data_IF_972063757284
#
_entry.id   IF_972063757284
#
_cell.length_a   1.000
_cell.length_b   1.000
_cell.length_c   1.000
_cell.angle_alpha   90.00
_cell.angle_beta   90.00
_cell.angle_gamma   90.00
#
_symmetry.space_group_name_H-M   'P 1'
#
loop_
_entity.id
_entity.type
_entity.pdbx_description
1 polymer ?
#
# COMPACT_ATOMS: atom_id res chain seq x y z
N UNK A 1 -3.48 2.90 -4.31
CA UNK A 1 -2.41 2.16 -5.09
C UNK A 1 -2.49 0.12 -4.34
N UNK A 2 -2.72 -0.20 -4.95
CA UNK A 2 -2.39 -1.67 -4.46
C UNK A 2 -1.28 -2.05 -5.51
N UNK A 3 -0.22 -2.72 -5.21
CA UNK A 3 0.73 -3.34 -5.86
C UNK A 3 0.95 -4.94 -5.21
N UNK A 4 2.11 -5.54 -6.32
CA UNK A 4 2.73 -6.90 -5.62
C UNK A 4 3.96 -6.65 -4.78
N UNK A 5 4.12 -7.46 -4.18
CA UNK A 5 5.71 -7.42 -3.27
C UNK A 5 7.23 -6.40 -3.89
N UNK A 6 6.93 -6.18 -5.49
CA UNK A 6 8.33 -4.93 -5.78
C UNK A 6 7.21 -3.78 -5.38
N UNK A 7 6.98 -3.01 -4.30
CA UNK A 7 6.09 -2.09 -4.41
C UNK A 7 7.09 -0.66 -3.74
N UNK A 8 8.05 -0.59 -3.18
CA UNK A 8 9.34 0.32 -2.75
C UNK A 8 9.18 1.66 -3.59
N UNK A 9 9.08 1.22 -5.14
CA UNK A 9 9.05 2.48 -6.18
C UNK A 9 7.41 3.05 -6.06
N UNK A 10 6.43 1.92 -5.44
CA UNK A 10 5.44 2.74 -5.73
C UNK A 10 4.56 3.28 -4.90
N UNK A 11 5.44 2.97 -3.15
CA UNK A 11 5.49 3.30 -2.27
C UNK A 11 5.87 5.12 -1.98
N UNK A 12 6.86 5.29 -2.55
CA UNK A 12 7.93 6.46 -2.39
C UNK A 12 6.67 7.43 -3.37
N UNK A 13 6.43 6.81 -4.64
CA UNK A 13 5.83 7.64 -5.59
C UNK A 13 4.54 8.17 -5.13
N UNK A 14 4.15 7.37 -4.34
CA UNK A 14 2.83 7.67 -3.66
C UNK A 14 2.36 8.25 -2.49
N UNK A 15 3.98 9.16 -1.48
CA UNK A 15 3.97 9.77 -0.82
C UNK A 15 4.54 9.15 0.84
N UNK A 16 4.53 7.60 0.73
CA UNK A 16 5.15 6.76 1.45
C UNK A 16 6.49 7.32 2.15
N UNK A 17 6.72 7.80 3.25
CA UNK A 17 8.13 8.24 3.53
C UNK A 17 9.47 7.64 3.94
N UNK A 18 10.16 8.25 2.89
CA UNK A 18 11.38 7.41 3.10
C UNK A 18 12.03 6.61 4.25
N UNK A 19 12.13 7.43 5.62
CA UNK A 19 12.16 7.08 6.54
C UNK A 19 11.95 5.60 7.48
N UNK A 20 10.08 6.14 7.04
CA UNK A 20 9.51 4.61 7.59
C UNK A 20 9.59 3.86 7.12
N UNK A 21 9.34 3.69 5.36
CA UNK A 21 10.03 2.72 4.62
C UNK A 21 11.20 2.07 4.93
N UNK A 22 12.35 2.52 5.37
CA UNK A 22 13.16 2.56 5.62
C UNK A 22 13.38 1.35 7.27
N UNK A 23 12.76 1.79 7.93
CA UNK A 23 12.60 1.40 9.84
C UNK A 23 11.89 0.20 8.98
N UNK A 24 10.77 0.17 8.28
CA UNK A 24 10.16 -1.08 8.00
C UNK A 24 10.79 -2.37 7.58
N UNK A 25 11.78 -2.05 6.97
CA UNK A 25 12.54 -3.34 6.40
C UNK A 25 13.43 -3.86 7.28
N UNK A 26 13.74 -2.68 8.03
CA UNK A 26 14.27 -3.48 9.78
C UNK A 26 13.63 -3.58 10.77
N UNK A 27 12.30 -4.04 10.64
CA UNK A 27 11.71 -4.31 11.51
C UNK A 27 11.49 -3.55 12.75
N UNK A 28 11.40 -1.95 12.47
CA UNK A 28 11.67 -1.00 13.55
C UNK A 28 9.89 -0.49 13.69
N UNK A 29 9.49 -0.11 14.98
CA UNK A 29 8.21 0.22 15.39
C UNK A 29 7.70 1.58 14.81
N UNK A 30 8.94 2.25 14.10
CA UNK A 30 8.74 3.57 13.39
C UNK A 30 8.18 3.42 11.48
N UNK A 31 8.26 2.07 11.05
CA UNK A 31 7.99 1.37 10.17
C UNK A 31 6.42 1.55 9.62
N UNK A 32 6.38 2.02 8.48
CA UNK A 32 4.93 1.73 8.33
C UNK A 32 3.89 0.94 9.15
N UNK A 33 4.39 -0.40 9.11
CA UNK A 33 3.73 -1.24 8.82
C UNK A 33 4.44 -1.74 10.79
N UNK A 34 4.56 -0.79 11.08
CA UNK A 34 5.13 -1.10 12.61
C UNK A 34 6.42 -2.29 12.98
N UNK A 35 6.81 -2.41 11.82
CA UNK A 35 7.89 -3.89 11.32
C UNK A 35 7.62 -4.98 11.31
N UNK A 36 6.28 -4.79 10.71
CA UNK A 36 5.64 -6.51 10.42
C UNK A 36 5.67 -6.88 9.55
N UNK A 37 5.28 -6.01 8.32
CA UNK A 37 5.39 -6.18 6.92
C UNK A 37 6.77 -6.37 6.36
N UNK A 38 7.81 -5.95 6.60
CA UNK A 38 9.15 -5.75 5.78
C UNK A 38 9.14 -5.29 4.71
N UNK A 39 10.03 -6.25 3.93
CA UNK A 39 10.34 -5.37 2.24
C UNK A 39 8.89 -5.53 1.80
N UNK A 40 8.10 -6.75 1.95
CA UNK A 40 6.92 -7.17 0.78
C UNK A 40 5.21 -6.47 1.15
N UNK A 41 5.38 -6.11 2.00
CA UNK A 41 4.36 -5.67 2.66
C UNK A 41 3.84 -4.37 3.11
N UNK A 42 4.25 -3.22 2.35
CA UNK A 42 4.12 -1.84 2.77
C UNK A 42 2.85 -1.12 2.54
N UNK A 43 2.19 -0.73 4.06
CA UNK A 43 0.88 0.22 3.63
C UNK A 43 0.98 1.07 3.94
N UNK A 44 0.00 2.07 4.07
CA UNK A 44 -0.05 3.22 4.60
C UNK A 44 -1.33 4.21 4.53
N UNK A 45 -2.03 4.01 5.05
CA UNK A 45 -3.50 4.51 5.25
C UNK A 45 -3.55 6.01 4.58
N UNK A 46 -2.56 6.81 5.03
CA UNK A 46 -2.33 8.58 4.87
C UNK A 46 -1.84 8.66 3.30
N UNK A 47 -1.66 8.12 2.92
CA UNK A 47 -1.10 7.75 1.28
C UNK A 47 -2.07 7.39 0.34
N UNK A 48 -2.73 6.47 1.40
CA UNK A 48 -3.88 5.39 0.34
C UNK A 48 -2.68 4.56 -0.28
N UNK A 49 -1.79 4.05 0.46
CA UNK A 49 -0.90 2.86 -0.23
C UNK A 49 -1.34 1.59 0.59
N UNK A 50 -2.38 0.84 -0.58
CA UNK A 50 -2.87 -0.37 0.19
C UNK A 50 -2.18 -1.36 0.18
N UNK A 51 -0.78 -1.16 -0.33
CA UNK A 51 0.30 -2.14 -0.19
C UNK A 51 0.45 -2.96 -1.39
N UNK A 52 1.22 -4.22 -0.57
CA UNK A 52 2.26 -5.28 -1.49
C UNK A 52 1.78 -6.55 -0.89
N UNK A 53 1.31 -7.16 -2.34
CA UNK A 53 0.47 -8.49 -2.77
C UNK A 53 1.81 -9.69 -2.11
N UNK A 54 2.40 -10.15 -1.55
CA UNK A 54 3.17 -11.37 -2.20
C UNK A 54 2.66 -12.84 -2.90
N UNK A 55 1.40 -12.67 -2.94
CA UNK A 55 0.84 -13.30 -4.17
C UNK A 55 0.48 -12.75 -5.12
N UNK A 56 0.84 -13.74 -6.23
CA UNK A 56 0.76 -12.27 -7.47
C UNK A 56 -0.84 -12.52 -8.16
N UNK A 57 -1.19 -11.57 -8.52
CA UNK A 57 -2.69 -11.34 -8.89
C UNK A 57 -3.90 -11.67 -7.31
N UNK A 58 -3.23 -11.43 -6.44
CA UNK A 58 -3.53 -11.51 -4.96
C UNK A 58 -4.50 -10.21 -4.63
N UNK A 59 -3.79 -9.18 -5.46
CA UNK A 59 -4.44 -7.39 -4.98
C UNK A 59 -5.34 -7.24 -6.15
N UNK A 60 -5.83 -7.99 -7.13
CA UNK A 60 -6.91 -7.78 -8.20
C UNK A 60 -8.11 -7.91 -7.35
N UNK A 61 -8.80 -9.04 -6.29
CA UNK A 61 -10.05 -8.52 -6.03
C UNK A 61 -9.97 -7.84 -4.85
N UNK A 62 -8.56 -7.34 -4.21
CA UNK A 62 -8.59 -6.01 -3.14
C UNK A 62 -8.99 -5.00 -3.90
N UNK A 63 -8.52 -4.37 -4.91
CA UNK A 63 -8.27 -3.42 -5.96
C UNK A 63 -10.37 -3.16 -6.23
N UNK A 64 -10.42 -4.24 -7.03
CA UNK A 64 -12.05 -4.13 -7.07
C UNK A 64 -12.88 -4.21 -5.31
N UNK A 65 -12.30 -4.54 -4.55
CA UNK A 65 -13.02 -3.95 -3.27
C UNK A 65 -12.88 -2.30 -2.96
N UNK A 66 -12.06 -2.25 -3.25
CA UNK A 66 -11.59 -0.55 -2.86
C UNK A 66 -12.30 0.14 -4.02
N UNK A 67 -11.84 -0.01 -5.24
CA UNK A 67 -12.73 0.81 -5.73
C UNK A 67 -14.42 1.06 -5.60
N UNK A 68 -15.12 0.10 -5.29
CA UNK A 68 -16.20 -0.38 -5.23
C UNK A 68 -16.93 0.55 -4.33
N UNK A 69 -16.02 0.49 -3.39
CA UNK A 69 -16.01 1.49 -1.60
C UNK A 69 -16.01 2.94 -1.87
N UNK A 70 -14.70 3.31 -3.04
CA UNK A 70 -14.57 4.62 -3.33
C UNK A 70 -15.92 5.34 -4.32
N UNK A 71 -16.47 4.35 -5.34
CA UNK A 71 -17.82 4.46 -5.79
C UNK A 71 -18.80 4.70 -5.33
N UNK A 72 -19.18 3.80 -3.77
CA UNK A 72 -20.61 3.95 -2.88
C UNK A 72 -20.16 5.15 -1.95
N UNK A 73 -18.81 5.55 -1.78
CA UNK A 73 -18.35 6.77 -0.52
C UNK A 73 -18.62 7.85 -1.52
N UNK A 74 -19.51 8.79 -1.37
CA UNK A 74 -19.61 10.22 -2.23
C UNK A 74 -18.36 11.45 -1.64
N UNK A 75 -17.38 11.02 -0.95
CA UNK A 75 -16.89 12.09 -0.30
C UNK A 75 -15.33 11.90 -0.66
N UNK A 76 -15.43 10.24 -1.31
CA UNK A 76 -14.06 10.27 -2.26
C UNK A 76 -14.20 10.18 -3.33
N UNK A 77 -13.60 11.14 -4.03
CA UNK A 77 -13.07 10.92 -5.29
C UNK A 77 -11.90 10.54 -5.52
N UNK A 78 -11.71 9.16 -6.19
CA UNK A 78 -10.32 8.36 -6.10
C UNK A 78 -10.40 7.48 -7.28
N UNK A 79 -9.06 7.08 -7.56
CA UNK A 79 -8.82 5.84 -8.48
C UNK A 79 -8.15 4.85 -8.44
N UNK A 80 -8.70 3.68 -7.92
CA UNK A 80 -7.63 2.61 -7.73
C UNK A 80 -6.91 2.13 -8.75
N UNK A 81 -5.41 2.21 -8.49
CA UNK A 81 -4.64 1.80 -9.33
C UNK A 81 -3.97 0.14 -9.02
N UNK A 82 -3.92 -0.89 -9.55
CA UNK A 82 -3.24 -2.22 -9.43
C UNK A 82 -2.47 -2.42 -10.04
N UNK A 83 -0.84 -2.65 -9.74
CA UNK A 83 -0.37 -3.64 -10.78
C UNK A 83 0.30 -4.43 -10.14
#
# INVERSE_FOLDING_TARGET
VVATYREHGHALLRGVGMRAIMAEMFGKQEGCCRGRGGSMHLFDQATRFHGGNAIVGGGLPLAVGLALADRLLPRVRAVTVCF
#
